data_IF_351511001417
#
_entry.id   IF_351511001417
#
_cell.length_a   1.000
_cell.length_b   1.000
_cell.length_c   1.000
_cell.angle_alpha   90.00
_cell.angle_beta   90.00
_cell.angle_gamma   90.00
#
_symmetry.space_group_name_H-M   'P 1'
#
loop_
_entity.id
_entity.type
_entity.pdbx_description
1 polymer ?
#
# COMPACT_ATOMS: atom_id res chain seq x y z
N UNK A 1 8.94 1.92 25.76
CA UNK A 1 8.84 1.21 26.94
C UNK A 1 7.77 1.37 28.05
N UNK A 2 6.92 2.45 28.55
CA UNK A 2 6.23 1.89 29.28
C UNK A 2 4.55 1.09 28.32
N UNK A 3 4.37 2.03 27.47
CA UNK A 3 3.57 1.70 26.77
C UNK A 3 3.27 0.05 26.62
N UNK A 4 4.50 -0.66 26.40
CA UNK A 4 4.53 -2.09 25.54
C UNK A 4 4.48 -2.68 27.29
N UNK A 5 5.02 -2.15 28.75
CA UNK A 5 4.62 -2.96 29.31
C UNK A 5 3.41 -2.50 30.03
N UNK A 6 2.70 -2.15 29.55
CA UNK A 6 1.32 -2.17 29.59
C UNK A 6 0.16 -3.24 29.30
N UNK A 7 1.09 -2.87 27.73
CA UNK A 7 0.60 -4.25 27.04
C UNK A 7 1.03 -5.44 27.40
N UNK A 8 1.57 -5.79 28.12
CA UNK A 8 1.86 -7.21 28.36
C UNK A 8 1.29 -7.53 29.77
N UNK A 9 0.45 -6.44 30.12
CA UNK A 9 -0.58 -6.84 31.31
C UNK A 9 -1.75 -7.26 31.02
N UNK A 10 -2.54 -7.64 30.20
CA UNK A 10 -3.25 -8.54 29.29
C UNK A 10 -4.80 -8.11 29.45
N UNK A 11 -4.81 -6.66 30.27
CA UNK A 11 -6.52 -6.15 30.85
C UNK A 11 -6.67 -5.08 30.53
N UNK A 12 -7.73 -4.90 28.89
CA UNK A 12 -8.28 -3.87 28.89
C UNK A 12 -7.96 -2.75 27.79
N UNK A 13 -8.24 -2.89 26.87
CA UNK A 13 -7.89 -1.49 25.97
C UNK A 13 -7.84 -1.83 24.47
N UNK A 14 -8.51 -1.02 24.23
CA UNK A 14 -7.89 -0.71 22.30
C UNK A 14 -6.51 -0.34 22.07
N UNK A 15 -6.01 -1.32 21.09
CA UNK A 15 -4.39 -0.67 20.67
C UNK A 15 -4.68 -0.80 19.17
N UNK A 16 -3.66 0.12 18.61
CA UNK A 16 -3.65 -0.06 17.00
C UNK A 16 -2.20 -1.23 16.99
N UNK A 17 -2.24 -1.92 15.80
CA UNK A 17 -0.94 -2.82 15.44
C UNK A 17 -1.44 -2.36 13.89
N UNK A 18 0.13 -2.47 13.15
CA UNK A 18 0.04 -2.21 11.82
C UNK A 18 0.15 -3.44 11.46
N UNK A 19 -0.22 -3.73 10.45
CA UNK A 19 -0.47 -5.19 9.31
C UNK A 19 0.53 -5.94 10.03
N UNK A 20 1.49 -5.70 9.72
CA UNK A 20 3.38 -6.67 9.47
C UNK A 20 3.78 -6.92 10.83
N UNK A 21 3.07 -6.67 12.10
CA UNK A 21 3.12 -6.42 13.63
C UNK A 21 2.17 -7.68 13.90
N UNK A 22 0.99 -7.86 13.64
CA UNK A 22 0.22 -8.73 14.14
C UNK A 22 0.09 -9.79 13.76
N UNK A 23 0.79 -10.79 15.02
CA UNK A 23 1.43 -12.21 14.93
C UNK A 23 2.20 -12.94 13.69
N UNK A 24 3.25 -12.16 13.91
CA UNK A 24 4.57 -11.73 12.66
C UNK A 24 5.68 -13.08 13.40
N UNK A 25 5.66 -14.02 12.88
CA UNK A 25 6.44 -15.15 13.63
C UNK A 25 8.00 -14.91 13.20
N UNK A 26 8.48 -14.23 12.25
CA UNK A 26 9.88 -13.10 12.32
C UNK A 26 10.00 -12.02 13.20
N UNK A 27 9.20 -11.55 14.38
CA UNK A 27 9.02 -10.59 15.39
C UNK A 27 9.80 -11.47 16.40
N UNK A 28 10.93 -11.94 16.20
CA UNK A 28 11.53 -12.42 17.08
C UNK A 28 11.33 -12.02 18.73
N UNK A 29 11.21 -10.74 19.16
CA UNK A 29 10.99 -9.78 20.36
C UNK A 29 9.77 -10.23 20.89
N UNK A 30 9.06 -10.79 20.51
CA UNK A 30 7.25 -11.13 21.09
C UNK A 30 7.12 -9.85 22.19
N UNK A 31 7.43 -8.19 21.47
CA UNK A 31 7.29 -7.86 21.99
C UNK A 31 5.56 -6.69 22.01
N UNK A 32 4.96 -7.10 20.55
CA UNK A 32 4.02 -6.56 19.88
C UNK A 32 2.87 -7.27 20.28
N UNK A 33 1.62 -6.94 20.51
CA UNK A 33 0.36 -7.52 20.65
C UNK A 33 -0.16 -7.81 19.22
N UNK A 34 -1.24 -8.66 18.70
CA UNK A 34 -1.63 -9.55 20.28
C UNK A 34 -0.69 -11.06 20.60
N UNK A 35 0.59 -11.12 19.57
CA UNK A 35 2.05 -12.34 19.79
C UNK A 35 1.99 -11.96 21.31
N UNK A 36 2.36 -11.16 22.11
CA UNK A 36 3.24 -10.67 23.30
C UNK A 36 2.12 -11.47 24.39
N UNK A 37 0.61 -11.50 24.00
CA UNK A 37 -0.11 -11.61 25.21
C UNK A 37 -0.09 -13.34 25.09
N UNK A 38 -0.13 -13.78 23.56
CA UNK A 38 -0.44 -15.20 23.54
C UNK A 38 1.04 -15.88 24.46
N UNK A 39 2.24 -15.25 23.88
CA UNK A 39 3.41 -15.84 24.33
C UNK A 39 3.70 -15.55 25.91
N UNK A 40 3.42 -14.55 26.88
CA UNK A 40 3.47 -14.30 27.96
C UNK A 40 2.38 -14.03 28.86
N UNK A 41 1.31 -14.17 28.75
CA UNK A 41 0.22 -14.12 29.42
C UNK A 41 -0.84 -14.89 29.67
N UNK A 42 -1.48 -15.46 27.88
CA UNK A 42 -2.84 -16.04 27.53
C UNK A 42 -2.17 -16.79 26.51
N UNK A 43 -2.23 -18.26 25.90
CA UNK A 43 -2.55 -18.82 25.10
C UNK A 43 -3.36 -19.20 24.32
N UNK A 44 -4.59 -18.46 25.01
CA UNK A 44 -5.94 -18.85 24.54
C UNK A 44 -6.62 -17.60 24.23
N UNK A 45 -6.17 -16.54 24.16
CA UNK A 45 -6.52 -15.24 24.08
C UNK A 45 -7.23 -14.77 22.96
N UNK A 46 -8.17 -14.64 23.06
CA UNK A 46 -9.38 -14.62 21.16
C UNK A 46 -9.34 -13.19 21.05
N UNK A 47 -8.94 -12.47 20.01
CA UNK A 47 -8.34 -11.34 19.42
C UNK A 47 -9.65 -10.73 18.30
N UNK A 48 -10.06 -9.83 18.84
CA UNK A 48 -11.18 -9.63 17.64
C UNK A 48 -10.60 -7.85 16.61
N UNK A 49 -10.43 -8.55 15.25
CA UNK A 49 -9.95 -7.07 14.64
C UNK A 49 -10.65 -6.55 13.99
N UNK A 50 -10.61 -5.00 13.86
CA UNK A 50 -11.56 -4.56 13.02
C UNK A 50 -10.41 -3.18 12.32
N UNK A 51 -10.95 -3.68 10.87
CA UNK A 51 -9.74 -3.08 10.20
C UNK A 51 -10.37 -1.29 10.16
N UNK A 52 -9.88 -0.47 10.74
CA UNK A 52 -10.62 0.55 11.09
C UNK A 52 -10.01 1.63 10.22
N UNK A 53 -10.90 2.18 9.24
CA UNK A 53 -10.56 3.77 8.51
C UNK A 53 -9.87 4.96 9.63
N UNK A 54 -9.94 4.89 10.76
CA UNK A 54 -9.71 5.81 11.57
C UNK A 54 -9.28 4.85 12.58
N UNK A 55 -7.83 5.12 13.51
CA UNK A 55 -7.52 4.52 14.37
C UNK A 55 -7.89 5.24 16.08
N UNK A 56 -7.63 4.60 16.95
CA UNK A 56 -7.77 5.15 18.33
C UNK A 56 -7.16 6.66 18.13
N UNK A 57 -7.77 7.89 18.30
CA UNK A 57 -6.80 9.07 19.12
C UNK A 57 -6.76 9.37 17.52
N UNK A 58 -5.76 10.79 17.20
CA UNK A 58 -5.58 11.55 15.65
C UNK A 58 -4.69 10.22 14.66
N UNK A 59 -4.62 9.28 14.91
CA UNK A 59 -4.22 8.44 13.90
C UNK A 59 -5.18 7.80 13.10
N UNK A 60 -4.63 8.30 11.61
CA UNK A 60 -5.32 8.12 10.61
C UNK A 60 -4.44 7.33 9.40
N UNK A 61 -4.64 5.79 9.00
CA UNK A 61 -4.72 5.57 7.64
C UNK A 61 -5.08 5.38 6.49
N UNK A 62 -5.22 6.27 6.07
CA UNK A 62 -5.83 6.78 4.28
C UNK A 62 -4.39 6.33 3.71
N UNK A 63 -4.48 5.20 3.27
CA UNK A 63 -3.14 4.79 2.64
C UNK A 63 -3.69 4.92 0.72
N UNK A 64 -3.30 6.00 0.14
CA UNK A 64 -3.47 6.68 -0.97
C UNK A 64 -2.33 5.61 -2.14
N UNK A 65 -3.13 4.19 -2.54
CA UNK A 65 -2.36 3.38 -3.11
C UNK A 65 -2.98 4.21 -4.79
N UNK A 66 -1.14 4.74 -5.20
CA UNK A 66 -1.37 4.98 -6.38
C UNK A 66 -1.47 3.64 -7.57
N UNK A 67 -2.58 3.44 -8.34
CA UNK A 67 -2.66 2.52 -9.09
C UNK A 67 -1.74 3.32 -10.32
N UNK A 68 -0.96 2.86 -10.27
CA UNK A 68 0.29 4.05 -11.58
C UNK A 68 1.11 2.57 -11.64
N UNK A 69 1.23 1.98 -12.75
CA UNK A 69 2.33 1.00 -12.99
C UNK A 69 4.16 1.40 -13.13
N UNK A 70 4.00 3.15 -12.85
CA UNK A 70 5.32 3.78 -13.06
C UNK A 70 4.87 5.13 -12.20
N UNK A 71 5.87 5.40 -11.21
CA UNK A 71 5.71 6.98 -10.44
C UNK A 71 6.71 7.49 -10.88
N UNK A 72 7.45 8.67 -11.14
CA UNK A 72 8.31 9.90 -11.21
C UNK A 72 8.66 10.31 -9.64
N UNK A 73 8.54 9.50 -8.62
CA UNK A 73 8.38 9.51 -7.51
C UNK A 73 10.16 8.98 -7.33
N UNK A 74 10.55 9.95 -5.98
CA UNK A 74 11.73 9.25 -5.64
C UNK A 74 11.80 7.89 -5.05
N UNK A 75 12.58 6.65 -5.23
CA UNK A 75 12.21 5.79 -5.13
C UNK A 75 11.55 4.84 -5.80
N UNK A 76 10.90 5.09 -7.00
CA UNK A 76 9.75 4.72 -7.79
C UNK A 76 10.02 4.55 -9.09
N UNK A 77 11.46 5.12 -9.54
CA UNK A 77 11.52 5.39 -10.78
C UNK A 77 12.75 4.34 -10.77
N UNK A 78 12.84 3.18 -12.12
CA UNK A 78 14.45 2.49 -12.11
C UNK A 78 14.87 3.74 -13.05
N UNK A 79 15.87 4.18 -12.25
CA UNK A 79 17.15 4.89 -12.92
C UNK A 79 18.13 3.82 -13.28
N UNK A 80 18.71 4.10 -14.77
CA UNK A 80 19.86 3.56 -15.42
C UNK A 80 20.95 4.78 -15.96
N UNK A 81 22.24 4.40 -15.29
CA UNK A 81 23.37 4.43 -15.22
C UNK A 81 23.56 5.14 -16.40
N UNK A 82 24.29 6.00 -17.08
CA UNK A 82 24.39 6.38 -18.42
C UNK A 82 25.61 5.16 -19.09
N UNK A 83 25.90 4.40 -18.34
CA UNK A 83 27.16 3.20 -18.80
C UNK A 83 26.37 2.10 -19.12
N UNK A 84 25.12 2.07 -19.13
CA UNK A 84 24.67 0.59 -19.17
C UNK A 84 24.43 0.81 -20.86
N UNK A 85 24.44 -0.35 -21.45
CA UNK A 85 24.42 -0.51 -23.25
C UNK A 85 23.07 -0.57 -23.06
N UNK A 86 22.71 -1.07 -24.51
CA UNK A 86 21.51 -1.19 -24.81
C UNK A 86 21.10 -2.84 -24.40
N UNK A 87 22.21 -3.70 -24.76
CA UNK A 87 22.11 -4.91 -24.50
C UNK A 87 21.96 -5.54 -23.06
N UNK A 88 22.57 -4.58 -21.81
CA UNK A 88 21.99 -4.95 -20.53
C UNK A 88 20.88 -4.39 -20.20
N UNK A 89 20.57 -2.94 -20.97
CA UNK A 89 18.60 -2.76 -20.66
C UNK A 89 17.80 -3.48 -21.18
N UNK A 90 18.44 -4.08 -22.28
CA UNK A 90 17.30 -5.46 -22.81
C UNK A 90 17.24 -6.38 -21.84
N UNK A 91 18.65 -6.92 -21.27
CA UNK A 91 18.91 -8.09 -20.27
C UNK A 91 17.78 -7.67 -18.62
N UNK A 92 18.02 -6.50 -18.24
CA UNK A 92 17.43 -5.39 -17.43
C UNK A 92 16.05 -5.94 -17.44
N UNK A 93 15.37 -5.36 -18.75
CA UNK A 93 13.73 -5.29 -19.36
C UNK A 93 13.47 -6.63 -19.17
N UNK A 94 13.83 -7.90 -19.92
CA UNK A 94 13.89 -9.09 -19.80
C UNK A 94 13.66 -9.78 -18.74
N UNK A 95 14.40 -9.38 -17.40
CA UNK A 95 13.96 -10.37 -15.91
C UNK A 95 13.42 -9.10 -15.26
N UNK A 96 12.83 -7.91 -16.08
CA UNK A 96 11.89 -7.44 -15.60
C UNK A 96 10.56 -7.95 -15.90
N UNK A 97 10.52 -8.36 -17.13
CA UNK A 97 9.35 -8.95 -17.58
C UNK A 97 9.08 -10.20 -17.47
N UNK A 98 10.03 -11.46 -17.27
CA UNK A 98 9.72 -12.52 -16.63
C UNK A 98 9.44 -12.74 -15.07
N UNK A 99 9.77 -11.66 -14.02
CA UNK A 99 9.27 -11.15 -13.23
C UNK A 99 7.73 -10.99 -12.84
N UNK A 100 6.88 -10.17 -14.07
CA UNK A 100 5.74 -9.44 -14.41
C UNK A 100 5.03 -10.05 -14.84
N UNK A 101 5.34 -11.08 -15.97
CA UNK A 101 4.57 -12.07 -16.70
C UNK A 101 4.00 -13.06 -15.96
N UNK A 102 4.83 -13.88 -15.27
CA UNK A 102 4.17 -15.35 -14.56
C UNK A 102 4.94 -15.19 -13.16
N UNK A 103 4.24 -15.02 -12.16
CA UNK A 103 4.53 -15.23 -10.89
C UNK A 103 4.96 -16.39 -10.11
N UNK A 104 4.42 -17.65 -10.96
CA UNK A 104 4.44 -18.88 -10.74
C UNK A 104 5.91 -19.24 -11.46
N UNK A 105 6.42 -18.66 -12.38
CA UNK A 105 7.50 -19.36 -13.29
C UNK A 105 9.15 -19.58 -11.41
N UNK A 106 9.78 -20.31 -12.10
CA UNK A 106 10.62 -20.44 -11.66
C UNK A 106 11.56 -19.93 -11.16
N UNK A 107 12.09 -18.84 -12.27
CA UNK A 107 12.26 -17.64 -11.87
C UNK A 107 12.01 -16.78 -11.07
N UNK A 108 10.77 -16.22 -10.41
CA UNK A 108 9.74 -15.90 -9.82
C UNK A 108 10.06 -16.50 -7.84
N UNK A 109 9.73 -17.84 -8.46
CA UNK A 109 9.42 -18.79 -7.06
C UNK A 109 11.24 -19.28 -6.54
N UNK A 110 12.53 -19.20 -7.17
CA UNK A 110 13.36 -19.29 -6.74
C UNK A 110 14.40 -18.14 -6.83
N UNK A 111 14.21 -17.56 -7.55
CA UNK A 111 15.42 -16.63 -7.77
C UNK A 111 14.95 -15.17 -6.79
N UNK A 112 13.21 -15.00 -6.86
CA UNK A 112 12.92 -13.76 -5.77
C UNK A 112 12.22 -14.38 -4.49
N UNK A 113 11.52 -15.39 -4.40
CA UNK A 113 11.36 -15.61 -3.34
C UNK A 113 12.30 -16.94 -2.46
N UNK A 114 13.10 -16.91 -2.98
CA UNK A 114 13.94 -17.83 -2.61
C UNK A 114 14.07 -19.60 -2.86
N UNK A 115 14.94 -20.64 -2.39
CA UNK A 115 14.81 -21.49 -2.83
C UNK A 115 14.82 -22.55 -1.30
N UNK A 116 13.80 -22.88 -0.75
CA UNK A 116 13.15 -23.82 0.58
C UNK A 116 14.19 -24.72 0.74
N UNK A 117 14.82 -25.05 1.82
CA UNK A 117 16.02 -25.42 2.50
C UNK A 117 17.26 -24.73 2.25
N UNK A 118 17.36 -23.88 1.50
CA UNK A 118 18.47 -23.00 1.63
C UNK A 118 18.21 -21.50 2.04
N UNK A 119 17.07 -21.09 1.85
CA UNK A 119 16.55 -19.94 2.21
C UNK A 119 15.38 -19.64 3.21
N UNK A 120 14.79 -20.40 2.97
CA UNK A 120 13.62 -20.68 4.35
C UNK A 120 13.27 -22.48 4.28
N UNK A 121 12.78 -22.62 5.49
CA UNK A 121 11.49 -23.50 5.47
C UNK A 121 10.06 -23.25 5.84
N UNK A 122 9.52 -24.01 5.15
CA UNK A 122 8.14 -23.63 5.33
C UNK A 122 7.44 -23.63 6.99
N UNK A 123 6.70 -22.84 7.49
CA UNK A 123 6.60 -22.90 9.04
C UNK A 123 5.06 -24.18 9.28
N UNK A 124 4.47 -24.71 8.01
CA UNK A 124 3.55 -25.69 7.95
C UNK A 124 3.47 -25.92 6.39
N UNK A 125 1.81 -26.40 6.65
CA UNK A 125 2.21 -26.72 4.28
C UNK A 125 2.69 -25.91 3.47
N UNK A 126 3.11 -25.50 2.66
CA UNK A 126 3.38 -25.42 1.52
C UNK A 126 2.94 -24.54 0.81
N UNK A 127 2.72 -23.22 0.35
CA UNK A 127 2.26 -22.54 -0.37
C UNK A 127 0.95 -21.65 0.59
N UNK A 128 0.68 -22.52 2.24
CA UNK A 128 -0.20 -22.02 2.71
C UNK A 128 0.70 -21.22 4.38
N UNK A 129 1.59 -21.28 4.38
CA UNK A 129 2.03 -21.15 5.91
C UNK A 129 3.11 -19.64 5.19
N UNK A 130 3.83 -19.50 6.66
CA UNK A 130 4.63 -18.68 6.22
C UNK A 130 6.08 -19.01 6.14
N UNK A 131 7.24 -18.52 4.98
CA UNK A 131 8.66 -18.81 5.20
C UNK A 131 9.42 -18.17 6.53
N UNK A 132 9.78 -19.39 7.02
CA UNK A 132 11.04 -19.19 8.26
C UNK A 132 12.55 -18.63 7.41
N UNK A 133 12.48 -17.69 7.81
CA UNK A 133 13.95 -17.11 6.58
C UNK A 133 15.03 -17.88 7.42
N UNK A 134 15.62 -18.06 6.64
CA UNK A 134 17.68 -18.89 7.10
C UNK A 134 18.14 -17.26 7.29
N UNK A 135 19.10 -17.61 8.34
CA UNK A 135 20.06 -16.02 8.80
C UNK A 135 21.05 -16.72 7.74
N UNK A 136 21.03 -15.00 7.14
CA UNK A 136 22.61 -14.55 5.69
C UNK A 136 23.65 -14.96 6.17
N UNK A 137 24.18 -15.14 6.75
CA UNK A 137 25.66 -16.15 7.09
C UNK A 137 25.67 -17.49 7.55
N UNK A 138 24.25 -18.10 7.17
CA UNK A 138 23.81 -19.63 6.68
C UNK A 138 23.72 -19.50 5.45
N UNK A 139 23.30 -18.72 4.77
CA UNK A 139 23.20 -18.86 3.10
C UNK A 139 24.61 -19.22 2.69
N UNK A 140 24.76 -20.14 1.75
CA UNK A 140 25.99 -20.18 1.16
C UNK A 140 26.19 -18.76 -0.29
N UNK A 141 27.62 -18.50 -0.03
CA UNK A 141 27.99 -17.23 -1.19
C UNK A 141 26.57 -17.58 -2.55
N UNK A 142 27.02 -18.11 -3.30
CA UNK A 142 26.67 -18.90 -4.39
C UNK A 142 25.31 -18.81 -4.55
N UNK A 143 24.36 -18.77 -3.73
CA UNK A 143 22.90 -18.78 -3.12
C UNK A 143 22.58 -17.59 -2.55
N UNK A 144 23.51 -16.58 -2.08
CA UNK A 144 22.63 -14.78 -1.79
C UNK A 144 22.09 -14.52 -2.66
N UNK A 145 20.86 -13.74 -2.07
CA UNK A 145 19.94 -13.00 -3.45
C UNK A 145 20.12 -11.56 -2.98
N UNK A 146 20.18 -11.07 -4.71
CA UNK A 146 20.61 -9.21 -4.75
C UNK A 146 19.51 -8.44 -3.97
N UNK A 147 18.66 -8.90 -3.19
CA UNK A 147 17.54 -8.44 -2.46
C UNK A 147 17.13 -7.39 -3.19
N UNK A 148 16.86 -7.34 -4.37
CA UNK A 148 16.40 -6.31 -5.11
C UNK A 148 15.00 -5.53 -5.09
N UNK A 149 14.33 -4.59 -5.22
CA UNK A 149 13.43 -4.17 -4.71
C UNK A 149 12.46 -3.91 -6.27
N UNK A 150 11.72 -4.93 -6.45
CA UNK A 150 10.95 -5.07 -7.58
C UNK A 150 9.48 -4.74 -7.32
N UNK A 151 8.55 -3.59 -7.27
CA UNK A 151 7.28 -3.52 -7.12
C UNK A 151 6.70 -4.70 -7.30
N UNK A 152 5.75 -5.65 -6.40
CA UNK A 152 4.67 -6.73 -6.43
C UNK A 152 3.55 -5.46 -7.20
N UNK A 153 3.32 -5.97 -8.32
CA UNK A 153 2.26 -5.88 -9.62
C UNK A 153 2.05 -7.62 -9.48
N UNK A 154 1.27 -7.66 -8.26
CA UNK A 154 0.72 -9.49 -8.94
C UNK A 154 -0.43 -8.96 -8.69
N UNK A 155 -1.25 -9.45 -9.71
CA UNK A 155 -2.74 -9.32 -10.25
C UNK A 155 -3.36 -10.39 -9.39
N UNK A 156 -2.56 -11.58 -8.93
CA UNK A 156 -3.11 -12.39 -7.92
C UNK A 156 -2.85 -12.41 -6.45
N UNK A 157 -3.69 -13.20 -5.90
CA UNK A 157 -3.24 -13.12 -4.19
C UNK A 157 -2.13 -13.13 -3.63
N UNK A 158 -1.28 -12.36 -3.52
CA UNK A 158 0.02 -12.82 -3.03
C UNK A 158 0.01 -12.92 -1.47
N UNK A 159 -0.56 -14.54 -1.04
CA UNK A 159 -0.48 -15.03 0.04
C UNK A 159 0.44 -15.68 1.20
N UNK A 160 2.16 -14.72 0.58
CA UNK A 160 3.09 -15.43 1.29
C UNK A 160 2.94 -14.39 3.11
N UNK A 161 2.26 -13.52 3.09
CA UNK A 161 1.91 -13.29 4.04
C UNK A 161 1.52 -14.34 5.48
N UNK A 162 2.49 -13.95 6.48
CA UNK A 162 1.95 -14.77 7.93
C UNK A 162 0.22 -15.05 8.04
N UNK A 163 -0.28 -16.31 8.58
CA UNK A 163 -1.96 -16.58 8.90
C UNK A 163 -2.66 -15.59 9.17
N UNK A 164 -2.11 -15.04 9.80
CA UNK A 164 -3.26 -13.52 10.10
C UNK A 164 -2.99 -12.34 9.56
N UNK A 165 -2.11 -12.39 8.95
CA UNK A 165 -1.86 -11.37 7.57
C UNK A 165 -2.99 -11.58 6.35
N UNK A 166 -2.24 -13.25 6.29
CA UNK A 166 -3.52 -13.66 5.01
C UNK A 166 -4.80 -13.93 5.49
N UNK A 167 -5.51 -14.03 6.49
CA UNK A 167 -6.45 -13.88 6.74
C UNK A 167 -7.48 -12.61 7.16
N UNK A 168 -6.42 -11.84 7.39
CA UNK A 168 -7.06 -10.05 7.15
C UNK A 168 -7.02 -9.80 5.89
N UNK A 169 -6.63 -10.17 5.83
CA UNK A 169 -6.26 -9.69 3.04
C UNK A 169 -7.11 -10.44 2.92
N UNK A 170 -7.42 -12.36 3.29
CA UNK A 170 -8.44 -12.91 2.19
C UNK A 170 -10.04 -11.72 2.61
N UNK A 171 -10.14 -11.72 4.07
CA UNK A 171 -11.56 -11.29 4.57
C UNK A 171 -11.54 -9.98 3.75
N UNK A 172 -10.77 -8.92 3.85
CA UNK A 172 -10.80 -7.88 2.99
C UNK A 172 -11.29 -7.95 1.12
N UNK A 173 -10.31 -8.76 0.81
CA UNK A 173 -10.69 -9.43 -0.57
C UNK A 173 -12.46 -9.94 -0.61
N UNK A 174 -12.26 -11.15 -0.23
CA UNK A 174 -13.25 -11.46 -0.30
C UNK A 174 -14.86 -10.92 0.45
N UNK A 175 -14.65 -9.98 0.98
CA UNK A 175 -15.40 -8.68 1.14
C UNK A 175 -15.58 -7.59 0.38
N UNK A 176 -14.69 -7.55 -1.13
CA UNK A 176 -14.88 -6.70 -1.83
C UNK A 176 -14.89 -5.53 -1.01
N UNK A 177 -13.53 -4.93 -0.49
CA UNK A 177 -13.26 -3.54 0.17
C UNK A 177 -12.85 -2.53 -0.88
N UNK A 178 -11.79 -3.01 -1.97
CA UNK A 178 -11.72 -2.00 -2.96
C UNK A 178 -12.81 -1.71 -3.44
N UNK A 179 -13.77 -2.00 -4.01
CA UNK A 179 -14.96 -1.95 -4.88
C UNK A 179 -16.03 -1.28 -3.87
N UNK A 180 -16.27 -1.44 -2.40
CA UNK A 180 -16.96 -0.77 -1.39
C UNK A 180 -17.00 0.31 -1.08
N UNK A 181 -15.55 0.68 -0.90
CA UNK A 181 -14.71 1.56 -0.02
C UNK A 181 -13.39 2.55 -0.65
N UNK A 182 -13.20 2.19 -1.67
CA UNK A 182 -12.06 2.31 -2.88
C UNK A 182 -12.68 3.64 -3.14
N UNK A 183 -12.29 5.43 -3.12
CA UNK A 183 -12.51 6.21 -4.02
C UNK A 183 -11.66 6.51 -5.21
N UNK A 184 -12.11 6.36 -6.49
CA UNK A 184 -11.65 6.42 -7.92
C UNK A 184 -11.01 8.13 -7.71
N UNK A 185 -9.96 8.77 -8.51
CA UNK A 185 -10.50 9.99 -8.36
C UNK A 185 -10.75 10.15 -10.04
N UNK A 186 -11.85 11.22 -10.08
CA UNK A 186 -12.32 11.73 -11.35
C UNK A 186 -10.91 11.88 -12.33
N UNK A 187 -9.84 12.66 -11.94
CA UNK A 187 -8.93 12.94 -12.47
C UNK A 187 -7.54 12.97 -11.72
N UNK A 188 -6.42 12.46 -12.43
CA UNK A 188 -5.04 12.18 -11.76
C UNK A 188 -4.18 12.51 -11.83
N UNK A 189 -3.65 13.73 -10.78
CA UNK A 189 -2.64 14.67 -11.13
C UNK A 189 -1.42 13.44 -10.63
N UNK A 190 -0.72 13.91 -12.02
CA UNK A 190 1.10 13.51 -12.50
C UNK A 190 0.73 14.10 -14.11
N UNK A 191 2.25 14.04 -13.97
CA UNK A 191 3.16 14.37 -15.16
C UNK A 191 2.52 13.47 -16.67
N UNK A 192 2.28 12.14 -16.52
CA UNK A 192 1.47 11.59 -17.32
C UNK A 192 0.26 11.78 -18.13
N UNK A 193 -0.56 12.37 -17.16
CA UNK A 193 -2.07 12.35 -17.23
C UNK A 193 -1.82 13.70 -17.97
N UNK A 194 -1.44 14.60 -17.21
CA UNK A 194 -1.35 16.51 -17.96
C UNK A 194 -0.60 17.16 -18.37
N UNK A 195 0.40 16.41 -18.89
CA UNK A 195 1.83 16.53 -19.45
C UNK A 195 2.50 17.53 -18.93
N UNK A 196 4.04 17.63 -18.87
CA UNK A 196 4.74 18.24 -18.18
C UNK A 196 3.96 19.43 -17.95
N UNK A 197 4.40 20.33 -18.92
CA UNK A 197 3.84 22.03 -18.51
C UNK A 197 2.41 22.09 -18.27
N UNK A 198 1.52 21.66 -18.23
CA UNK A 198 -0.13 21.82 -17.61
C UNK A 198 0.37 21.39 -15.94
N UNK A 199 0.89 20.21 -15.93
CA UNK A 199 1.79 19.76 -14.22
C UNK A 199 2.21 20.56 -13.96
N UNK A 200 3.12 21.12 -14.14
CA UNK A 200 4.33 22.40 -13.64
C UNK A 200 3.24 23.78 -13.38
N UNK A 201 2.40 24.18 -14.03
CA UNK A 201 1.72 24.87 -13.99
C UNK A 201 0.49 24.92 -12.47
N UNK A 202 0.01 23.84 -12.79
CA UNK A 202 -0.98 23.35 -11.97
C UNK A 202 -0.53 23.32 -10.58
N UNK A 203 1.18 22.75 -10.65
CA UNK A 203 1.72 22.53 -9.03
C UNK A 203 1.97 24.17 -8.79
N UNK A 204 2.77 24.80 -9.48
CA UNK A 204 2.60 26.29 -9.33
C UNK A 204 1.85 27.08 -9.16
N UNK A 205 0.52 27.18 -9.18
CA UNK A 205 -0.65 27.27 -9.35
C UNK A 205 -1.63 27.17 -7.50
N UNK A 206 -1.27 25.66 -7.83
CA UNK A 206 -1.73 25.03 -6.69
C UNK A 206 -1.26 25.32 -5.36
N UNK A 207 -0.03 25.51 -5.07
CA UNK A 207 1.18 26.15 -3.91
C UNK A 207 0.44 27.16 -3.64
N UNK A 208 -0.37 28.35 -4.49
CA UNK A 208 -0.25 29.66 -3.92
C UNK A 208 -1.80 29.48 -3.45
N UNK A 209 -2.33 28.58 -3.33
CA UNK A 209 -3.69 28.28 -2.44
C UNK A 209 -3.78 27.43 -1.39
N UNK A 210 -2.54 26.73 -1.29
CA UNK A 210 -2.75 25.16 -0.56
C UNK A 210 -2.71 25.42 0.59
N UNK A 211 -2.23 26.36 1.27
CA UNK A 211 -2.51 26.47 3.19
C UNK A 211 -3.72 26.95 3.27
N UNK A 212 -4.53 28.08 2.69
CA UNK A 212 -5.84 28.08 2.86
C UNK A 212 -6.50 26.88 2.96
N UNK A 213 -6.49 26.01 1.67
CA UNK A 213 -7.11 24.67 1.37
C UNK A 213 -7.14 24.05 2.79
N UNK A 214 -5.88 23.55 3.11
CA UNK A 214 -5.29 22.70 3.87
C UNK A 214 -5.88 23.22 5.22
N UNK A 215 -5.86 24.28 6.02
CA UNK A 215 -6.49 24.41 6.79
C UNK A 215 -7.74 24.69 7.17
N UNK A 216 -8.74 24.96 6.31
CA UNK A 216 -10.49 24.49 5.76
C UNK A 216 -10.62 22.92 6.01
N UNK A 217 -9.67 22.24 4.88
CA UNK A 217 -9.75 20.52 5.56
C UNK A 217 -9.33 19.99 6.70
N UNK A 218 -8.48 20.74 7.00
CA UNK A 218 -8.20 20.03 8.79
C UNK A 218 -9.34 20.46 9.72
N UNK A 219 -9.40 21.66 9.45
CA UNK A 219 -10.93 22.45 10.80
C UNK A 219 -11.80 21.48 10.61
N UNK A 220 -12.47 21.21 9.33
CA UNK A 220 -13.50 20.72 8.91
C UNK A 220 -13.33 19.15 9.26
N UNK A 221 -12.64 18.18 9.21
CA UNK A 221 -12.07 16.76 9.36
C UNK A 221 -12.32 16.69 10.74
N UNK A 222 -11.49 17.64 11.51
CA UNK A 222 -10.89 17.60 12.84
C UNK A 222 -12.96 17.55 13.40
N UNK A 223 -13.10 19.08 13.08
CA UNK A 223 -14.80 19.02 13.70
C UNK A 223 -15.65 17.86 13.36
N UNK A 224 -15.92 17.79 11.98
CA UNK A 224 -16.32 16.21 12.15
C UNK A 224 -16.10 14.92 12.93
N UNK A 225 -15.25 14.65 13.80
CA UNK A 225 -14.16 13.82 14.31
C UNK A 225 -14.54 14.09 14.98
N UNK A 226 -14.70 14.61 16.24
CA UNK A 226 -14.88 15.12 17.36
C UNK A 226 -16.64 14.99 17.72
N UNK A 227 -17.45 14.92 16.58
CA UNK A 227 -18.59 15.21 16.85
C UNK A 227 -19.45 16.88 16.75
N UNK A 228 -18.27 17.28 16.78
CA UNK A 228 -18.58 19.20 17.13
C UNK A 228 -19.43 19.57 15.39
N UNK A 229 -19.46 18.88 14.57
CA UNK A 229 -20.02 18.94 13.38
C UNK A 229 -20.80 17.58 12.88
N UNK A 230 -21.70 17.84 12.53
CA UNK A 230 -22.95 16.78 11.92
C UNK A 230 -22.90 17.36 10.52
N UNK A 231 -22.18 15.90 9.53
CA UNK A 231 -22.49 15.68 8.18
C UNK A 231 -23.63 15.71 8.10
N UNK A 232 -24.16 16.42 7.53
CA UNK A 232 -25.21 16.60 6.43
C UNK A 232 -25.14 17.12 5.44
N UNK A 233 -25.92 17.26 3.97
CA UNK A 233 -25.72 17.55 2.57
C UNK A 233 -25.49 19.26 2.56
N UNK A 234 -25.99 19.67 3.28
CA UNK A 234 -25.98 21.32 3.88
C UNK A 234 -24.66 21.74 4.63
N UNK A 235 -24.33 21.24 4.84
CA UNK A 235 -22.93 21.39 5.72
C UNK A 235 -22.11 20.89 5.21
N UNK A 236 -21.70 19.58 4.26
CA UNK A 236 -21.14 19.32 2.68
C UNK A 236 -20.71 20.04 1.68
N UNK A 237 -22.34 20.66 1.23
CA UNK A 237 -22.10 21.87 0.27
C UNK A 237 -21.55 23.22 0.79
N UNK A 238 -21.96 23.69 2.44
CA UNK A 238 -21.50 25.01 3.06
C UNK A 238 -19.85 24.47 3.15
N UNK A 239 -19.20 23.29 3.23
CA UNK A 239 -17.45 23.57 2.90
C UNK A 239 -16.88 23.27 1.52
N UNK A 240 -17.90 23.08 1.02
CA UNK A 240 -17.08 22.90 -0.54
C UNK A 240 -16.90 24.05 -0.97
N UNK A 241 -18.12 25.16 -0.65
CA UNK A 241 -18.01 26.38 -1.16
C UNK A 241 -16.83 27.05 -0.63
N UNK A 242 -16.37 27.07 0.96
CA UNK A 242 -15.53 27.72 1.57
C UNK A 242 -13.99 26.97 0.55
N UNK A 243 -13.81 26.09 0.71
CA UNK A 243 -12.74 25.63 -0.74
C UNK A 243 -12.94 26.38 -1.50
N UNK A 244 -13.71 26.38 -2.43
CA UNK A 244 -14.10 26.86 -3.27
C UNK A 244 -13.95 28.46 -3.44
N UNK A 245 -13.64 29.21 -2.70
CA UNK A 245 -13.35 30.95 -2.00
C UNK A 245 -12.29 30.80 -1.47
N UNK A 246 -11.86 30.13 -1.13
CA UNK A 246 -10.22 29.50 -0.75
C UNK A 246 -9.08 29.54 -1.81
N UNK A 247 -9.80 29.57 -3.33
CA UNK A 247 -9.32 29.21 -4.36
C UNK A 247 -8.98 28.08 -5.38
N UNK A 248 -9.49 26.97 -5.05
CA UNK A 248 -10.07 25.48 -5.03
C UNK A 248 -10.90 25.88 -6.96
N UNK A 249 -11.93 27.19 -6.52
CA UNK A 249 -12.48 27.40 -7.86
C UNK A 249 -11.81 27.37 -8.82
N UNK A 250 -10.49 28.10 -8.53
CA UNK A 250 -9.97 28.94 -10.10
C UNK A 250 -8.88 27.30 -10.56
N UNK A 251 -8.47 26.33 -9.49
CA UNK A 251 -7.86 25.44 -9.86
C UNK A 251 -8.47 24.51 -10.48
N UNK A 252 -10.05 24.20 -10.16
CA UNK A 252 -11.25 23.20 -10.85
C UNK A 252 -11.03 24.11 -12.18
N UNK A 253 -11.57 25.49 -12.73
CA UNK A 253 -12.03 25.77 -13.79
C UNK A 253 -10.32 25.93 -14.63
N UNK A 254 -9.51 25.65 -14.07
CA UNK A 254 -8.57 25.71 -15.22
C UNK A 254 -7.74 24.99 -15.06
N UNK A 255 -7.95 23.76 -14.11
CA UNK A 255 -7.19 22.43 -14.96
C UNK A 255 -7.73 21.54 -14.80
N UNK A 256 -9.48 21.29 -14.19
CA UNK A 256 -10.36 19.76 -13.87
C UNK A 256 -11.28 20.06 -15.12
N UNK A 257 -11.69 21.35 -14.85
CA UNK A 257 -12.23 21.69 -16.14
C UNK A 257 -12.11 21.25 -18.03
N UNK A 258 -10.00 21.76 -17.65
CA UNK A 258 -9.62 21.21 -19.13
C UNK A 258 -9.38 20.42 -20.15
N UNK A 259 -9.81 19.95 -20.76
CA UNK A 259 -10.02 18.98 -22.11
C UNK A 259 -8.82 17.83 -22.00
N UNK A 260 -7.67 18.26 -22.02
CA UNK A 260 -6.36 18.12 -22.14
C UNK A 260 -5.97 17.32 -21.20
N UNK A 261 -6.47 17.30 -19.45
CA UNK A 261 -6.53 16.82 -18.58
C UNK A 261 -7.61 15.76 -18.79
N UNK A 262 -6.75 14.58 -19.32
CA UNK A 262 -8.22 13.04 -19.60
C UNK A 262 -8.39 13.10 -17.96
N UNK A 263 -10.37 12.68 -17.93
CA UNK A 263 -10.46 11.59 -16.67
C UNK A 263 -9.70 10.37 -16.62
N UNK A 264 -9.37 10.03 -15.26
CA UNK A 264 -8.35 8.98 -14.72
C UNK A 264 -9.39 7.41 -15.58
N UNK A 265 -8.87 6.96 -15.82
CA UNK A 265 -9.20 5.56 -16.64
C UNK A 265 -8.22 4.90 -15.63
N UNK A 266 -8.95 4.04 -14.98
CA UNK A 266 -8.90 2.43 -14.18
C UNK A 266 -8.05 1.82 -15.07
N UNK A 267 -7.02 1.04 -14.80
CA UNK A 267 -6.17 -0.12 -15.80
C UNK A 267 -7.23 -1.03 -15.89
N UNK A 268 -8.01 -2.25 -16.96
CA UNK A 268 -8.33 -2.69 -16.98
C UNK A 268 -7.69 -3.86 -16.13
N UNK A 269 -7.72 -4.09 -15.08
CA UNK A 269 -7.09 -5.29 -14.52
C UNK A 269 -7.23 -6.55 -14.74
N UNK A 270 -8.80 -6.73 -15.24
CA UNK A 270 -9.64 -8.07 -15.71
C UNK A 270 -9.18 -8.53 -16.79
N UNK A 271 -9.20 -7.52 -18.07
CA UNK A 271 -8.27 -7.82 -19.54
C UNK A 271 -6.85 -8.27 -19.67
N UNK A 272 -6.23 -7.32 -18.16
CA UNK A 272 -5.15 -7.78 -18.00
C UNK A 272 -4.55 -9.23 -17.68
N UNK A 273 -5.38 -9.59 -16.44
CA UNK A 273 -5.49 -10.88 -15.98
C UNK A 273 -5.49 -12.26 -17.28
N UNK A 274 -6.96 -12.17 -17.53
CA UNK A 274 -7.21 -12.45 -19.48
C UNK A 274 -5.98 -12.62 -20.00
N UNK A 275 -5.58 -11.59 -20.35
CA UNK A 275 -4.26 -11.95 -21.45
C UNK A 275 -2.96 -12.73 -20.80
N UNK A 276 -3.14 -12.94 -19.50
CA UNK A 276 -2.18 -13.49 -18.97
C UNK A 276 -2.43 -14.84 -18.51
N UNK A 277 -3.48 -15.09 -18.46
CA UNK A 277 -4.21 -16.90 -18.69
C UNK A 277 -4.47 -17.45 -19.72
N UNK A 278 -4.40 -16.50 -21.14
CA UNK A 278 -4.60 -16.67 -22.39
C UNK A 278 -2.72 -17.11 -23.29
N UNK A 279 -2.04 -16.41 -22.20
CA UNK A 279 -0.41 -16.77 -23.03
C UNK A 279 0.03 -18.38 -22.06
N UNK A 280 -0.94 -19.24 -21.75
CA UNK A 280 -0.65 -20.58 -21.34
C UNK A 280 -1.01 -21.82 -22.93
#
# INVERSE_FOLDING_TARGET
DELHSMWMKGKTGFFTAELSEICNPENLDNKYVPQSIWVNTDDEATFVILPALKGPGNDFSAKRSRLAAMSEETGKVFTFGRGVSDEKLARIFTIWNDYHQDPFNDFSDQVYAGVEGIHFTWSGEPYNSTRILMEEDRIPIKYRMGKFWINDYFGEENFFGYDAQKQILTFQYNGKWMKKYGIEPYKYINVMQMGKGMYEKYVADYKSVRAQIDTIVNDFAEGVWKGGIKLTDSRWDSYIEQLYEAGLRGIVDTYYNNIDFPSYQLPDFEGALRSFHGLK
#
